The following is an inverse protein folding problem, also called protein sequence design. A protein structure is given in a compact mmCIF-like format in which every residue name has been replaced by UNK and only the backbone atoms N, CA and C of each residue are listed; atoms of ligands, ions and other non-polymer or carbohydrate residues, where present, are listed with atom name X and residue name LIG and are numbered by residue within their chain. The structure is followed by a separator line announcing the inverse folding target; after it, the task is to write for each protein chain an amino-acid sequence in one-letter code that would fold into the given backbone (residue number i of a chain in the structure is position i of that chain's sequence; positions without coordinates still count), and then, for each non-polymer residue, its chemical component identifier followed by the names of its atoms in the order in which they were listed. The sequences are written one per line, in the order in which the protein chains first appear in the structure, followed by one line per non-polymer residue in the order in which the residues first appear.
data_IF_765086463199
#
_entry.id   IF_765086463199
#
_cell.length_a   1.000
_cell.length_b   1.000
_cell.length_c   1.000
_cell.angle_alpha   90.00
_cell.angle_beta   90.00
_cell.angle_gamma   90.00
#
_symmetry.space_group_name_H-M   'P 1'
#
loop_
_entity.id
_entity.type
_entity.pdbx_description
1 polymer ?
#
# COMPACT_ATOMS: atom_id res chain seq x y z
N UNK A 1 3.93 22.96 21.81
CA UNK A 1 3.47 21.82 21.15
C UNK A 1 2.15 21.34 20.74
N UNK A 2 2.11 20.94 19.23
CA UNK A 2 0.81 20.51 18.92
C UNK A 2 0.09 19.00 18.75
N UNK A 3 1.38 18.22 19.39
CA UNK A 3 0.78 16.98 19.30
C UNK A 3 -0.72 16.95 19.40
N UNK A 4 -1.59 17.39 20.51
CA UNK A 4 -3.24 16.86 20.98
C UNK A 4 -3.66 17.57 19.93
N UNK A 5 -3.61 18.21 19.53
CA UNK A 5 -3.94 19.29 18.22
C UNK A 5 -4.16 18.55 17.03
N UNK A 6 -2.83 18.02 16.57
CA UNK A 6 -2.79 17.26 15.08
C UNK A 6 -3.29 16.08 15.68
N UNK A 7 -3.38 15.43 16.86
CA UNK A 7 -4.01 14.13 17.24
C UNK A 7 -5.69 13.98 17.14
N UNK A 8 -6.15 15.75 17.45
CA UNK A 8 -7.53 15.31 16.99
C UNK A 8 -8.29 15.93 15.95
N UNK A 9 -7.16 17.01 15.16
CA UNK A 9 -7.11 17.16 13.49
C UNK A 9 -7.19 15.74 12.84
N UNK A 10 -6.30 15.04 12.99
CA UNK A 10 -6.38 13.50 12.19
C UNK A 10 -8.06 12.98 12.83
N UNK A 11 -8.47 12.92 13.74
CA UNK A 11 -9.45 12.06 14.37
C UNK A 11 -10.66 12.72 13.68
N UNK A 12 -10.27 13.71 13.47
CA UNK A 12 -11.58 14.55 12.78
C UNK A 12 -11.49 14.18 11.34
N UNK A 13 -10.47 14.56 10.73
CA UNK A 13 -10.51 13.92 9.36
C UNK A 13 -10.69 12.92 8.79
N UNK A 14 -10.19 11.61 10.17
CA UNK A 14 -10.76 10.49 9.26
C UNK A 14 -12.15 9.99 9.63
N UNK A 15 -12.81 10.38 10.41
CA UNK A 15 -14.38 10.53 10.97
C UNK A 15 -15.10 11.23 9.66
N UNK A 16 -14.27 12.47 8.98
CA UNK A 16 -15.19 12.70 7.82
C UNK A 16 -14.43 12.37 6.26
N UNK A 17 -13.29 10.93 6.63
CA UNK A 17 -13.11 10.39 5.35
C UNK A 17 -13.11 8.91 5.71
N UNK A 18 -13.86 7.99 5.64
CA UNK A 18 -14.40 6.91 5.77
C UNK A 18 -13.40 6.17 5.71
N UNK A 19 -13.24 6.48 4.07
CA UNK A 19 -12.20 5.11 3.06
C UNK A 19 -11.09 5.62 3.99
N UNK A 20 -10.44 6.63 4.22
CA UNK A 20 -9.56 6.56 5.09
C UNK A 20 -8.51 5.76 5.54
N UNK A 21 -7.42 5.01 5.71
CA UNK A 21 -6.61 4.53 5.99
C UNK A 21 -5.15 4.90 6.78
N UNK A 22 -5.56 5.28 7.82
CA UNK A 22 -4.12 5.51 8.35
C UNK A 22 -2.83 4.83 7.98
N UNK A 23 -1.50 5.27 6.95
CA UNK A 23 -0.66 4.76 6.81
C UNK A 23 0.18 4.23 8.06
N UNK A 24 1.11 3.17 7.86
CA UNK A 24 1.72 2.80 8.95
C UNK A 24 3.02 1.87 8.54
N UNK A 25 4.48 2.30 8.84
CA UNK A 25 5.44 1.75 8.46
C UNK A 25 5.43 -0.07 8.67
N UNK A 26 5.79 -0.41 7.10
CA UNK A 26 5.33 -2.31 7.56
C UNK A 26 4.15 -2.70 7.19
N UNK A 27 3.03 -1.88 7.19
CA UNK A 27 1.96 -2.04 6.41
C UNK A 27 1.88 -2.49 5.21
N UNK A 28 0.60 -3.52 4.74
CA UNK A 28 1.04 -3.93 3.44
C UNK A 28 -0.10 -3.13 3.07
N UNK A 29 0.16 -3.31 1.44
CA UNK A 29 -0.56 -2.77 0.71
C UNK A 29 -0.83 -3.19 -0.92
N UNK A 30 -2.23 -3.28 -1.45
CA UNK A 30 -2.20 -4.02 -2.51
C UNK A 30 -3.16 -3.17 -3.52
N UNK A 31 -2.49 -2.85 -4.79
CA UNK A 31 -2.59 -2.14 -5.74
C UNK A 31 -3.74 -3.05 -6.73
N UNK A 32 -4.84 -2.77 -6.80
CA UNK A 32 -5.70 -3.10 -7.43
C UNK A 32 -5.86 -2.76 -8.78
N UNK A 33 -5.67 -3.49 -9.89
CA UNK A 33 -5.54 -2.93 -11.20
C UNK A 33 -7.01 -4.10 -11.96
N UNK A 34 -7.34 -3.87 -12.98
CA UNK A 34 -8.29 -4.32 -13.66
C UNK A 34 -8.68 -5.81 -13.73
N UNK A 35 -7.71 -6.80 -13.51
CA UNK A 35 -7.67 -8.35 -13.44
C UNK A 35 -6.37 -8.41 -12.45
N UNK A 36 -5.39 -7.45 -12.27
CA UNK A 36 -4.30 -7.90 -11.49
C UNK A 36 -3.89 -7.21 -9.97
N UNK A 37 -3.66 -7.81 -9.48
CA UNK A 37 -3.26 -7.28 -7.75
C UNK A 37 -1.40 -7.07 -7.49
N UNK A 38 -1.27 -6.34 -7.42
CA UNK A 38 0.06 -6.25 -7.16
C UNK A 38 0.51 -5.66 -5.72
N UNK A 39 1.66 -6.24 -4.40
CA UNK A 39 1.39 -6.13 -3.52
C UNK A 39 2.64 -5.22 -3.09
N UNK A 40 2.02 -4.24 -2.16
CA UNK A 40 3.35 -2.69 -1.74
C UNK A 40 3.15 -3.03 -0.31
N UNK A 41 4.19 -2.47 0.29
CA UNK A 41 4.76 -2.28 1.78
C UNK A 41 4.94 -0.89 1.50
N UNK A 42 4.14 -0.49 2.72
CA UNK A 42 4.44 1.00 3.48
C UNK A 42 6.19 1.09 3.78
N UNK A 43 6.89 2.04 3.24
CA UNK A 43 8.31 2.12 3.88
C UNK A 43 8.52 3.58 4.58
N UNK A 44 7.64 4.77 4.20
CA UNK A 44 7.95 6.03 4.93
C UNK A 44 6.29 7.18 5.05
N UNK A 45 6.05 7.71 5.76
CA UNK A 45 4.88 7.68 5.87
C UNK A 45 4.95 9.50 6.12
N UNK A 46 4.57 9.97 5.36
CA UNK A 46 4.57 11.79 5.69
C UNK A 46 4.26 12.27 6.84
N UNK A 47 4.31 13.08 7.51
CA UNK A 47 4.58 14.22 8.82
C UNK A 47 3.11 14.16 8.50
N UNK A 48 2.32 14.32 7.74
CA UNK A 48 0.79 15.06 8.55
C UNK A 48 -0.28 13.11 8.48
N UNK A 49 0.32 12.60 8.34
CA UNK A 49 -0.14 10.77 8.46
C UNK A 49 -1.25 10.92 7.27
N UNK A 50 -1.08 11.52 6.05
CA UNK A 50 -2.19 11.84 4.75
C UNK A 50 -1.74 11.28 3.77
N UNK A 51 -0.51 10.82 3.52
CA UNK A 51 0.28 10.15 2.43
C UNK A 51 1.36 9.24 3.19
N UNK A 52 2.02 8.72 2.20
CA UNK A 52 2.88 7.72 2.67
C UNK A 52 3.90 6.94 1.17
N UNK A 53 4.81 6.13 1.40
CA UNK A 53 5.54 5.68 -0.05
C UNK A 53 5.84 4.82 0.25
N UNK A 54 5.24 4.04 -0.93
CA UNK A 54 5.28 2.63 -1.36
C UNK A 54 6.39 2.24 -1.95
N UNK A 55 6.70 0.63 -1.65
CA UNK A 55 7.44 0.20 -1.92
C UNK A 55 7.47 -1.10 -2.91
N UNK A 56 7.26 -1.35 -4.01
CA UNK A 56 6.61 -3.01 -4.24
C UNK A 56 7.67 -4.09 -4.36
N UNK A 57 6.66 -4.76 -3.90
CA UNK A 57 7.21 -6.26 -2.99
C UNK A 57 7.81 -7.12 -4.67
N UNK A 58 9.06 -7.60 -3.92
CA UNK A 58 9.36 -8.91 -5.28
C UNK A 58 9.11 -10.11 -4.76
N UNK A 59 7.89 -10.45 -5.10
CA UNK A 59 7.34 -11.91 -4.84
C UNK A 59 7.88 -12.84 -5.58
N UNK A 60 8.80 -14.07 -4.98
CA UNK A 60 8.98 -15.37 -5.49
C UNK A 60 7.64 -16.34 -5.80
N UNK A 61 7.03 -16.47 -7.27
CA UNK A 61 6.18 -17.57 -7.63
C UNK A 61 6.79 -18.75 -7.21
N UNK A 62 5.79 -19.56 -6.09
CA UNK A 62 6.15 -20.40 -5.39
C UNK A 62 5.14 -21.65 -6.25
N UNK A 63 3.90 -21.70 -6.61
CA UNK A 63 2.70 -22.12 -7.46
C UNK A 63 2.79 -22.46 -8.72
N UNK A 64 1.88 -23.18 -9.53
CA UNK A 64 1.72 -22.71 -10.77
C UNK A 64 0.87 -21.38 -11.15
N UNK A 65 0.58 -21.52 -12.73
CA UNK A 65 0.03 -20.23 -13.13
C UNK A 65 -1.77 -20.36 -12.90
N UNK A 66 -2.03 -21.30 -12.40
CA UNK A 66 -3.30 -21.25 -12.21
C UNK A 66 -3.36 -21.38 -10.72
N UNK A 67 -2.73 -21.85 -10.16
CA UNK A 67 -2.74 -21.90 -8.33
C UNK A 67 -1.35 -21.07 -7.92
N UNK A 68 -1.98 -19.55 -8.43
CA UNK A 68 -0.91 -18.42 -7.91
C UNK A 68 -0.79 -18.87 -6.45
N UNK A 69 0.78 -18.55 -6.08
CA UNK A 69 1.35 -18.93 -4.42
C UNK A 69 2.19 -17.81 -5.02
N UNK A 70 2.95 -17.16 -3.65
CA UNK A 70 3.86 -16.17 -3.59
C UNK A 70 4.63 -16.56 -2.45
N UNK A 71 6.18 -16.31 -2.03
CA UNK A 71 6.71 -16.00 -1.10
C UNK A 71 6.78 -14.85 -1.03
N UNK A 72 6.49 -13.57 -0.06
CA UNK A 72 7.36 -12.19 -0.20
C UNK A 72 8.34 -12.16 0.76
N UNK A 73 8.29 -12.60 2.06
CA UNK A 73 10.22 -12.94 2.80
C UNK A 73 11.10 -13.92 1.95
N UNK A 74 12.35 -13.47 2.74
CA UNK A 74 13.11 -14.88 2.05
C UNK A 74 13.51 -15.69 3.10
N UNK A 75 14.76 -15.76 3.12
CA UNK A 75 14.83 -17.40 4.35
C UNK A 75 14.83 -16.80 5.75
N UNK A 76 15.50 -15.25 5.86
CA UNK A 76 15.54 -14.61 7.37
C UNK A 76 14.45 -13.66 7.75
N UNK A 77 13.44 -14.18 6.49
CA UNK A 77 11.99 -13.53 7.43
C UNK A 77 11.76 -12.14 7.05
N UNK A 78 12.38 -11.48 6.19
CA UNK A 78 12.98 -10.29 5.52
C UNK A 78 11.88 -9.73 4.34
N UNK A 79 11.48 -8.78 4.61
CA UNK A 79 10.79 -8.65 2.89
C UNK A 79 11.70 -8.24 1.83
N UNK A 80 10.97 -9.05 0.90
CA UNK A 80 11.55 -9.02 -0.67
C UNK A 80 11.01 -7.76 -0.91
N UNK A 81 11.63 -6.75 -1.56
CA UNK A 81 11.31 -5.40 -1.76
C UNK A 81 11.99 -5.16 -3.40
N UNK A 82 11.78 -4.59 -4.31
CA UNK A 82 11.95 -4.26 -5.72
C UNK A 82 12.41 -3.33 -5.57
N UNK A 83 13.83 -3.03 -5.27
CA UNK A 83 14.97 -1.66 -5.31
C UNK A 83 14.56 -0.60 -6.14
N UNK A 84 14.20 0.61 -6.13
CA UNK A 84 13.84 1.50 -7.28
C UNK A 84 12.30 1.76 -7.88
N UNK A 85 11.75 0.91 -7.23
CA UNK A 85 9.92 0.66 -7.40
C UNK A 85 9.32 1.24 -5.92
N UNK A 86 9.27 2.47 -6.02
CA UNK A 86 8.59 2.83 -5.34
C UNK A 86 7.24 4.01 -5.61
N UNK A 87 6.51 4.12 -5.07
CA UNK A 87 5.36 4.88 -5.17
C UNK A 87 4.88 5.97 -4.22
N UNK A 88 4.47 7.25 -4.35
CA UNK A 88 4.36 8.56 -3.22
C UNK A 88 3.06 8.74 -3.30
N UNK A 89 1.78 8.04 -2.52
CA UNK A 89 0.72 8.42 -2.38
C UNK A 89 -0.16 9.52 -1.68
N UNK A 90 -1.08 9.80 -1.69
CA UNK A 90 -1.47 11.18 -0.92
C UNK A 90 -3.03 10.61 -0.38
N UNK A 91 -3.83 11.08 0.17
CA UNK A 91 -5.63 10.67 0.20
C UNK A 91 -5.44 12.87 -0.14
N UNK A 92 -6.45 12.72 -1.41
CA UNK A 92 -6.99 13.95 -1.54
C UNK A 92 -8.22 14.13 -2.36
N UNK A 93 -9.41 14.27 -2.15
CA UNK A 93 -10.56 14.61 -2.80
C UNK A 93 -10.85 13.21 -2.54
N UNK A 94 -11.02 12.80 -1.16
CA UNK A 94 -11.71 10.87 -1.02
C UNK A 94 -10.88 9.94 -1.86
N UNK A 95 -9.73 10.21 -1.83
CA UNK A 95 -9.27 9.13 -2.86
C UNK A 95 -7.73 9.73 -2.47
N UNK A 96 -7.40 7.98 -2.97
CA UNK A 96 -6.07 7.96 -3.17
C UNK A 96 -5.17 8.03 -3.87
N UNK A 97 -4.39 9.00 -4.41
CA UNK A 97 -3.53 9.32 -5.58
C UNK A 97 -2.22 9.19 -5.60
N UNK A 98 -1.56 9.11 -6.46
CA UNK A 98 0.06 8.95 -7.17
C UNK A 98 0.42 9.91 -8.15
N UNK A 99 0.62 11.39 -7.51
CA UNK A 99 0.73 12.71 -8.71
C UNK A 99 -1.12 12.46 -8.93
N UNK A 100 -0.92 12.97 -9.82
CA UNK A 100 -2.91 13.19 -10.35
C UNK A 100 -3.75 12.01 -10.56
N UNK A 101 -2.93 11.05 -10.51
CA UNK A 101 -3.32 9.87 -11.15
C UNK A 101 -4.72 9.64 -9.89
N UNK A 102 -5.61 8.57 -9.93
CA UNK A 102 -6.21 8.06 -8.59
C UNK A 102 -5.91 6.32 -9.00
N UNK A 103 -5.25 5.85 -7.65
CA UNK A 103 -4.94 4.40 -7.39
C UNK A 103 -6.15 3.55 -6.48
N UNK A 104 -6.23 2.63 -6.97
CA UNK A 104 -7.24 1.67 -6.23
C UNK A 104 -6.21 0.83 -5.32
N UNK A 105 -6.32 1.24 -4.18
CA UNK A 105 -5.75 0.23 -3.09
C UNK A 105 -6.27 -0.59 -2.08
N UNK A 106 -5.65 -1.41 -1.45
CA UNK A 106 -6.40 -2.22 0.08
C UNK A 106 -5.59 -2.50 0.54
N UNK A 107 -5.62 -1.62 1.88
CA UNK A 107 -4.95 -1.21 3.31
C UNK A 107 -4.74 -2.47 3.71
N UNK A 108 -3.76 -2.71 4.23
CA UNK A 108 -3.69 -4.48 5.34
C UNK A 108 -3.99 -5.07 4.46
N UNK A 109 -3.43 -5.18 3.54
CA UNK A 109 -3.97 -6.71 2.86
C UNK A 109 -2.47 -6.55 1.64
N UNK A 110 -2.22 -8.24 1.87
CA UNK A 110 -0.85 -8.53 0.59
C UNK A 110 -1.62 -9.41 -0.09
N UNK A 111 -1.73 -8.96 -1.50
CA UNK A 111 -1.72 -9.84 -2.62
C UNK A 111 -1.12 -9.48 -4.16
N UNK A 112 -0.82 -10.76 -4.53
CA UNK A 112 -0.31 -10.92 -5.73
C UNK A 112 -0.89 -11.53 -6.45
N UNK A 113 -1.25 -11.40 -7.57
CA UNK A 113 -2.11 -11.94 -8.52
C UNK A 113 -1.85 -11.49 -10.20
N UNK A 114 -1.50 -12.08 -11.24
CA UNK A 114 -1.35 -11.94 -12.66
C UNK A 114 -2.77 -13.04 -13.03
N UNK A 115 -3.33 -12.33 -13.69
CA UNK A 115 -4.66 -13.39 -14.88
C UNK A 115 -3.97 -13.79 -15.57
N UNK A 116 -4.47 -15.36 -15.81
CA UNK A 116 -3.74 -16.35 -16.69
C UNK A 116 -4.03 -16.03 -18.04
N UNK A 117 -5.31 -15.44 -18.13
CA UNK A 117 -6.01 -15.11 -19.62
C UNK A 117 -5.43 -13.85 -20.07
N UNK A 118 -4.39 -13.34 -19.60
CA UNK A 118 -3.81 -12.27 -20.59
C UNK A 118 -2.03 -12.53 -20.98
#
# INVERSE_FOLDING_TARGET
MKLGKDTGSLVNFMLANPNFVKPEVGMDVTECHWTDRSAWRVVAVDDDLKGCTLQRYAPKAIGNYYEQRYQYEDEAGKPMLKEGHTMHIRYKYKRWKCGRSTVNLRFKCRCEYEDPSF
#
